data_IF_678972782275
#
_entry.id   IF_678972782275
#
_cell.length_a   1.000
_cell.length_b   1.000
_cell.length_c   1.000
_cell.angle_alpha   90.00
_cell.angle_beta   90.00
_cell.angle_gamma   90.00
#
_symmetry.space_group_name_H-M   'P 1'
#
loop_
_entity.id
_entity.type
_entity.pdbx_description
1 polymer ?
#
# COMPACT_ATOMS: atom_id res chain seq x y z
N UNK A 1 6.25 0.65 14.89
CA UNK A 1 5.25 1.38 15.26
C UNK A 1 4.24 1.62 13.82
N UNK A 2 2.77 -0.18 14.29
CA UNK A 2 2.52 0.11 13.17
C UNK A 2 0.70 0.73 13.98
N UNK A 3 0.63 2.03 14.08
CA UNK A 3 -0.46 2.26 14.66
C UNK A 3 -2.02 2.37 13.87
N UNK A 4 -2.96 1.98 14.64
CA UNK A 4 -4.13 2.11 13.96
C UNK A 4 -4.50 3.17 12.95
N UNK A 5 -4.57 2.84 11.71
CA UNK A 5 -4.29 4.05 10.25
C UNK A 5 -5.88 4.62 10.47
N UNK A 6 -5.91 6.34 10.48
CA UNK A 6 -6.97 7.22 10.62
C UNK A 6 -7.21 7.05 9.11
N UNK A 7 -8.50 7.39 8.70
CA UNK A 7 -8.58 7.65 6.63
C UNK A 7 -8.20 8.84 6.51
N UNK A 8 -7.77 9.90 7.27
CA UNK A 8 -6.58 11.06 6.51
C UNK A 8 -5.14 10.58 6.31
N UNK A 9 -4.99 9.77 6.73
CA UNK A 9 -3.74 9.10 6.57
C UNK A 9 -3.65 8.15 5.62
N UNK A 10 -4.86 7.56 5.16
CA UNK A 10 -5.04 6.52 3.80
C UNK A 10 -5.01 7.48 2.55
N UNK A 11 -5.56 8.83 2.61
CA UNK A 11 -5.50 9.79 1.65
C UNK A 11 -3.91 10.21 1.52
N UNK A 12 -3.51 10.09 2.25
CA UNK A 12 -1.72 10.71 2.47
C UNK A 12 -1.19 9.56 2.17
N UNK A 13 -1.39 8.34 1.80
CA UNK A 13 -0.37 7.11 1.83
C UNK A 13 -0.70 7.22 0.39
N UNK A 14 -1.90 7.22 -0.13
CA UNK A 14 -2.38 7.29 -1.72
C UNK A 14 -1.70 7.95 -2.39
N UNK A 15 -1.38 9.53 -2.35
CA UNK A 15 -0.83 10.19 -2.83
C UNK A 15 0.32 10.21 -3.31
N UNK A 16 1.17 9.49 -1.84
CA UNK A 16 2.37 8.99 -2.08
C UNK A 16 2.88 7.81 -2.94
N UNK A 17 2.02 6.91 -2.73
CA UNK A 17 2.22 5.63 -3.72
C UNK A 17 1.82 5.75 -5.06
N UNK A 18 1.23 7.33 -5.30
CA UNK A 18 0.95 7.07 -7.06
C UNK A 18 2.45 8.30 -7.34
N UNK A 19 3.51 8.82 -6.59
CA UNK A 19 4.63 9.20 -6.91
C UNK A 19 5.63 7.79 -6.81
N UNK A 20 5.75 6.83 -6.55
CA UNK A 20 6.45 5.97 -5.87
C UNK A 20 6.72 5.29 -7.66
N UNK A 21 7.89 4.76 -7.76
CA UNK A 21 8.38 3.93 -8.77
C UNK A 21 7.72 2.37 -8.45
N UNK A 22 7.62 1.34 -9.09
CA UNK A 22 7.47 0.30 -9.25
C UNK A 22 8.26 -0.80 -8.30
N UNK A 23 9.65 -0.43 -8.12
CA UNK A 23 10.09 -1.08 -7.47
C UNK A 23 10.05 -0.52 -5.82
N UNK A 24 9.98 0.35 -5.65
CA UNK A 24 9.50 0.85 -4.17
C UNK A 24 7.84 0.52 -3.94
N UNK A 25 7.00 0.53 -4.93
CA UNK A 25 5.54 -0.12 -4.41
C UNK A 25 6.05 -1.86 -4.05
N UNK A 26 7.14 -2.26 -4.67
CA UNK A 26 7.08 -4.01 -4.07
C UNK A 26 7.40 -3.80 -2.71
N UNK A 27 8.44 -2.88 -2.56
CA UNK A 27 8.77 -3.07 -0.53
C UNK A 27 7.86 -2.39 0.00
N UNK A 28 7.03 -1.59 -0.33
CA UNK A 28 5.84 -1.15 0.32
C UNK A 28 4.59 -2.27 0.40
N UNK A 29 4.87 -3.11 -0.22
CA UNK A 29 3.81 -4.44 -0.98
C UNK A 29 4.66 -5.37 0.87
N UNK A 30 6.00 -5.35 0.65
CA UNK A 30 6.25 -6.51 1.51
C UNK A 30 6.16 -5.96 2.77
N UNK A 31 6.76 -4.56 3.35
CA UNK A 31 6.45 -4.15 4.74
C UNK A 31 4.77 -4.54 5.18
N UNK A 32 3.60 -4.03 4.35
CA UNK A 32 2.78 -4.10 4.54
C UNK A 32 2.06 -5.10 4.81
N UNK A 33 2.64 -6.25 3.62
CA UNK A 33 1.41 -7.33 3.68
C UNK A 33 2.33 -8.84 3.99
N UNK A 34 3.60 -8.55 4.36
CA UNK A 34 4.87 -9.60 5.47
C UNK A 34 5.00 -10.64 4.32
N UNK A 35 5.07 -9.99 2.74
CA UNK A 35 5.02 -11.04 1.80
C UNK A 35 5.52 -10.63 0.57
N UNK A 36 6.42 -11.02 -0.35
CA UNK A 36 6.49 -10.75 -1.78
C UNK A 36 5.53 -10.26 -2.61
N UNK A 37 4.90 -9.47 -3.14
CA UNK A 37 4.19 -9.30 -4.64
C UNK A 37 3.92 -10.08 -5.26
N UNK A 38 2.86 -11.07 -5.78
CA UNK A 38 2.38 -11.75 -7.43
C UNK A 38 3.22 -11.61 -8.24
N UNK A 39 3.60 -12.12 -9.05
CA UNK A 39 4.82 -12.01 -9.46
C UNK A 39 3.60 -11.62 -11.13
N UNK A 40 4.28 -10.02 -11.57
CA UNK A 40 3.08 -9.05 -13.05
C UNK A 40 2.10 -8.77 -12.26
N UNK A 41 2.68 -8.70 -11.36
CA UNK A 41 1.27 -6.94 -11.09
C UNK A 41 1.77 -5.79 -11.04
N UNK A 42 1.13 -4.84 -12.21
CA UNK A 42 1.56 -3.77 -12.72
C UNK A 42 1.82 -2.97 -11.49
N UNK A 43 2.13 -1.31 -11.73
CA UNK A 43 2.32 -0.48 -10.69
C UNK A 43 0.85 -0.18 -10.41
N UNK A 44 -0.09 -0.33 -11.30
CA UNK A 44 -1.66 0.51 -10.81
C UNK A 44 -2.15 -0.86 -10.04
N UNK A 45 -1.95 -2.00 -10.24
CA UNK A 45 -2.38 -3.08 -9.12
C UNK A 45 -1.89 -3.03 -8.00
N UNK A 46 -0.38 -2.67 -7.74
CA UNK A 46 0.05 -2.73 -6.68
C UNK A 46 -0.29 -1.37 -5.97
N UNK A 47 -0.16 -0.22 -6.57
CA UNK A 47 -1.41 1.12 -5.36
C UNK A 47 -2.44 0.20 -5.25
N UNK A 48 -3.24 -0.13 -5.74
CA UNK A 48 -4.56 -0.36 -5.43
C UNK A 48 -4.23 -1.55 -4.24
N UNK A 49 -3.40 -2.57 -4.58
CA UNK A 49 -3.45 -3.61 -3.22
C UNK A 49 -3.11 -3.26 -1.93
N UNK A 50 -2.26 -2.31 -2.34
CA UNK A 50 -1.34 -1.44 -0.88
C UNK A 50 -2.57 -0.72 -0.97
N UNK A 51 -3.16 0.42 -1.05
CA UNK A 51 -4.06 0.94 -0.62
C UNK A 51 -5.12 0.12 -0.17
N UNK A 52 -6.11 -1.03 -0.26
CA UNK A 52 -6.57 -1.39 -0.17
C UNK A 52 -6.51 -2.08 1.09
N UNK A 53 -5.26 -2.81 1.30
CA UNK A 53 -4.75 -2.96 2.67
C UNK A 53 -4.27 -2.10 3.92
N UNK A 54 -4.47 -0.89 3.83
CA UNK A 54 -4.95 0.62 4.75
C UNK A 54 -6.09 0.46 5.01
N UNK A 55 -6.50 0.11 3.88
CA UNK A 55 -8.38 0.67 3.85
C UNK A 55 -9.22 -0.44 5.12
N UNK A 56 -8.43 -1.86 5.13
CA UNK A 56 -8.98 -2.86 5.47
C UNK A 56 -8.72 -2.82 7.21
N UNK A 57 -7.20 -1.89 7.66
CA UNK A 57 -6.53 -1.71 8.59
C UNK A 57 -7.26 -0.34 9.60
N UNK A 58 -7.94 0.63 8.43
CA UNK A 58 -8.56 1.47 9.00
C UNK A 58 -10.08 1.52 9.25
N UNK A 59 -10.62 0.83 8.46
CA UNK A 59 -12.47 0.17 8.58
C UNK A 59 -12.71 -0.80 9.34
N UNK A 60 -11.67 -2.15 8.92
CA UNK A 60 -12.19 -3.69 9.72
C UNK A 60 -11.82 -3.39 11.11
#
# INVERSE_FOLDING_TARGET
>A
MQGKWAPGDIAKALARFLELTIFELRGEWRRLHRMPPPMRLSRDLLVRGITYKLQERAYG
#
